data_IF_187045514843
#
_entry.id   IF_187045514843
#
_cell.length_a   1.000
_cell.length_b   1.000
_cell.length_c   1.000
_cell.angle_alpha   90.00
_cell.angle_beta   90.00
_cell.angle_gamma   90.00
#
_symmetry.space_group_name_H-M   'P 1'
#
loop_
_entity.id
_entity.type
_entity.pdbx_description
1 polymer ?
#
# COMPACT_ATOMS: atom_id res chain seq x y z
N UNK A 1 4.87 -8.57 -8.28
CA UNK A 1 4.19 -7.10 -9.22
C UNK A 1 4.07 -6.66 -7.92
N UNK A 2 3.91 -4.97 -8.57
CA UNK A 2 3.56 -4.34 -7.38
C UNK A 2 2.61 -3.47 -8.27
N UNK A 3 1.34 -3.08 -7.03
CA UNK A 3 0.03 -2.12 -7.40
C UNK A 3 -0.23 -1.42 -6.60
N UNK A 4 -0.24 -0.10 -7.38
CA UNK A 4 -0.71 1.28 -6.27
C UNK A 4 -2.01 1.18 -6.26
N UNK A 5 -3.02 1.01 -4.58
CA UNK A 5 -4.15 1.07 -4.49
C UNK A 5 -4.76 1.85 -3.49
N UNK A 6 -5.70 2.37 -3.72
CA UNK A 6 -6.55 3.62 -3.06
C UNK A 6 -7.36 2.58 -1.53
N UNK A 7 -6.91 3.12 -0.07
CA UNK A 7 -7.82 2.65 0.56
C UNK A 7 -9.05 1.72 0.63
N UNK A 8 -9.99 2.50 -0.61
CA UNK A 8 -11.16 2.01 -1.03
C UNK A 8 -11.16 0.26 -1.41
N UNK A 9 -9.73 0.05 -2.04
CA UNK A 9 -9.84 -0.92 -2.68
C UNK A 9 -9.88 -2.26 -1.49
N UNK A 10 -8.91 -1.65 -0.77
CA UNK A 10 -8.39 -2.97 0.78
C UNK A 10 -9.84 -2.78 1.51
N UNK A 11 -10.84 -2.08 1.81
CA UNK A 11 -11.30 -1.76 2.79
C UNK A 11 -12.99 -1.72 1.85
N UNK A 12 -12.79 -2.18 0.78
CA UNK A 12 -14.48 -2.00 -0.18
C UNK A 12 -14.91 -3.32 -0.02
N UNK A 13 -16.39 -3.51 0.08
CA UNK A 13 -17.60 -4.73 -0.01
C UNK A 13 -17.67 -5.07 -1.43
N UNK A 14 -18.46 -6.47 -1.40
CA UNK A 14 -18.90 -6.68 -2.42
C UNK A 14 -17.80 -7.45 -3.51
N UNK A 15 -17.77 -6.19 -4.32
CA UNK A 15 -16.85 -6.44 -5.76
C UNK A 15 -15.47 -6.66 -5.43
N UNK A 16 -14.75 -5.85 -4.70
CA UNK A 16 -13.74 -4.86 -3.95
C UNK A 16 -13.32 -6.67 -2.57
N UNK A 17 -14.40 -7.26 -2.15
CA UNK A 17 -13.71 -8.39 -1.75
C UNK A 17 -13.67 -10.19 -2.44
N UNK A 18 -14.40 -9.58 -3.38
CA UNK A 18 -13.97 -10.77 -4.18
C UNK A 18 -12.60 -10.79 -5.27
N UNK A 19 -12.12 -10.10 -5.44
CA UNK A 19 -10.81 -9.10 -6.02
C UNK A 19 -10.07 -9.82 -5.17
N UNK A 20 -10.25 -9.52 -3.70
CA UNK A 20 -9.02 -10.07 -2.37
C UNK A 20 -9.29 -11.03 -2.34
N UNK A 21 -10.11 -11.96 -2.39
CA UNK A 21 -10.18 -13.42 -2.19
C UNK A 21 -9.43 -13.89 -3.11
N UNK A 22 -10.00 -13.34 -4.27
CA UNK A 22 -8.84 -14.35 -5.67
C UNK A 22 -7.83 -13.66 -5.58
N UNK A 23 -7.25 -12.42 -5.12
CA UNK A 23 -5.81 -12.38 -5.24
C UNK A 23 -5.34 -12.93 -3.97
N UNK A 24 -5.76 -13.24 -2.74
CA UNK A 24 -5.04 -14.28 -1.87
C UNK A 24 -5.21 -15.59 -1.76
N UNK A 25 -6.02 -16.05 -2.89
CA UNK A 25 -6.13 -17.72 -3.24
C UNK A 25 -5.18 -17.89 -4.45
N UNK A 26 -5.08 -17.07 -5.40
CA UNK A 26 -3.60 -17.44 -6.59
C UNK A 26 -2.69 -16.55 -6.58
N UNK A 27 -2.45 -15.77 -5.59
CA UNK A 27 -1.23 -15.08 -5.47
C UNK A 27 -1.07 -15.00 -4.22
N UNK A 28 0.98 -15.16 -3.57
CA UNK A 28 0.96 -14.69 -2.64
C UNK A 28 1.31 -13.19 -2.25
N UNK A 29 0.54 -12.43 -1.79
CA UNK A 29 0.57 -11.30 -1.42
C UNK A 29 1.54 -11.21 0.24
N UNK A 30 2.98 -10.65 -0.23
CA UNK A 30 4.00 -11.07 0.68
C UNK A 30 3.96 -9.59 1.75
N UNK A 31 3.46 -8.36 0.49
CA UNK A 31 4.39 -7.26 0.92
C UNK A 31 3.02 -6.10 0.73
N UNK A 32 2.52 -5.24 2.25
CA UNK A 32 1.72 -4.57 2.19
C UNK A 32 2.46 -2.84 2.36
N UNK A 33 2.72 -2.18 1.69
CA UNK A 33 3.29 -0.29 2.53
C UNK A 33 2.10 0.01 2.18
N UNK A 34 1.79 0.74 3.85
CA UNK A 34 0.91 1.85 3.81
C UNK A 34 1.52 3.18 3.39
N UNK A 35 1.10 3.76 2.65
CA UNK A 35 1.47 5.33 2.09
C UNK A 35 1.10 6.46 2.67
N UNK A 36 1.30 7.53 3.58
CA UNK A 36 0.63 8.67 4.05
C UNK A 36 -0.58 9.20 2.92
N UNK A 37 -1.02 9.99 3.63
CA UNK A 37 -1.84 11.33 2.94
C UNK A 37 -1.28 12.49 2.29
N UNK A 38 -1.45 12.47 1.00
CA UNK A 38 -0.97 13.55 0.49
C UNK A 38 0.56 13.21 -0.31
N UNK A 39 0.84 11.77 -0.64
CA UNK A 39 1.91 11.35 -1.94
C UNK A 39 1.58 11.77 -2.57
N UNK A 40 0.17 11.58 -3.20
CA UNK A 40 -0.27 12.42 -4.48
C UNK A 40 -0.97 13.50 -4.72
N UNK A 41 0.03 14.68 -3.82
CA UNK A 41 -0.45 15.97 -4.10
C UNK A 41 0.18 16.38 -5.23
N UNK A 42 -0.49 17.30 -6.12
CA UNK A 42 -2.02 18.29 -5.63
C UNK A 42 -3.50 17.26 -6.33
N UNK A 43 -2.87 16.27 -7.11
CA UNK A 43 -4.19 15.20 -7.93
C UNK A 43 -4.93 14.64 -6.79
N UNK A 44 -4.55 14.18 -5.58
CA UNK A 44 -5.39 13.72 -4.77
C UNK A 44 -4.47 13.45 -3.18
N UNK A 45 -5.33 14.04 -2.51
CA UNK A 45 -4.86 13.54 -0.97
C UNK A 45 -5.09 12.24 -0.89
N UNK A 46 -5.83 11.45 -1.24
CA UNK A 46 -6.28 10.05 -0.57
C UNK A 46 -5.29 9.17 -0.16
N UNK A 47 -5.29 8.45 0.64
CA UNK A 47 -4.16 7.43 1.33
C UNK A 47 -4.28 6.46 0.25
N UNK A 48 -3.26 5.91 -0.04
CA UNK A 48 -2.61 4.82 -0.73
C UNK A 48 -2.59 3.70 -0.23
N UNK A 49 -2.09 2.48 -1.30
CA UNK A 49 -1.56 1.55 -0.10
C UNK A 49 -0.47 1.00 -1.53
N UNK A 50 0.54 0.42 -1.37
CA UNK A 50 1.55 -0.47 -2.17
C UNK A 50 0.95 -2.24 -2.53
N UNK A 51 0.55 -3.20 -2.67
CA UNK A 51 0.55 -4.17 -2.86
C UNK A 51 1.72 -4.98 -3.92
N UNK A 52 2.78 -6.08 -2.83
CA UNK A 52 3.58 -6.52 -3.69
C UNK A 52 3.56 -7.85 -3.53
N UNK A 53 2.83 -8.47 -4.37
CA UNK A 53 2.07 -9.90 -4.99
C UNK A 53 3.05 -10.77 -5.60
N UNK A 54 2.95 -11.96 -5.91
CA UNK A 54 3.61 -12.64 -7.11
C UNK A 54 2.75 -14.09 -6.65
N UNK A 55 3.13 -14.80 -8.08
CA UNK A 55 2.41 -16.05 -8.46
C UNK A 55 3.03 -17.42 -7.67
N UNK A 56 3.60 -17.07 -7.35
CA UNK A 56 4.92 -18.25 -6.47
C UNK A 56 3.32 -18.48 -5.18
N UNK A 57 3.36 -20.23 -5.66
CA UNK A 57 1.84 -20.92 -5.01
C UNK A 57 2.00 -21.11 -3.19
N UNK A 58 3.10 -19.96 -2.47
CA UNK A 58 3.35 -20.42 -1.12
C UNK A 58 2.55 -18.89 -0.98
N UNK A 59 1.77 -18.92 -0.17
CA UNK A 59 1.13 -17.95 0.87
C UNK A 59 1.78 -18.07 1.84
N UNK A 60 2.74 -16.46 2.04
CA UNK A 60 3.40 -16.16 3.51
C UNK A 60 3.31 -14.42 3.49
N UNK A 61 2.13 -14.30 4.33
CA UNK A 61 2.03 -12.97 4.83
C UNK A 61 3.46 -12.43 5.34
N UNK A 62 4.40 -11.94 4.97
CA UNK A 62 5.52 -11.34 5.54
C UNK A 62 5.99 -10.19 6.23
N UNK A 63 4.40 -9.10 6.35
CA UNK A 63 4.58 -8.07 6.86
C UNK A 63 3.65 -6.78 6.41
N UNK A 64 2.95 -6.52 7.50
CA UNK A 64 2.21 -5.04 7.31
C UNK A 64 2.92 -3.99 7.47
N UNK A 65 4.02 -3.54 6.12
CA UNK A 65 4.99 -2.21 6.69
C UNK A 65 4.34 -0.89 6.87
N UNK A 66 3.81 -0.39 7.95
CA UNK A 66 3.42 0.82 7.82
C UNK A 66 4.47 1.94 8.32
N UNK A 67 4.63 2.75 7.09
CA UNK A 67 5.36 3.78 7.38
C UNK A 67 4.73 5.16 8.36
N UNK A 68 5.13 4.69 9.40
CA UNK A 68 4.99 6.27 10.75
C UNK A 68 5.80 7.44 10.14
N UNK A 69 5.25 8.01 9.74
CA UNK A 69 6.24 9.18 9.20
C UNK A 69 6.38 10.14 10.64
N UNK A 70 7.85 9.86 10.86
CA UNK A 70 7.96 10.49 12.91
C UNK A 70 7.47 12.27 12.94
N UNK A 71 7.17 12.55 11.97
CA UNK A 71 6.56 14.15 11.89
C UNK A 71 5.75 14.55 11.14
N UNK A 72 5.07 14.18 10.44
CA UNK A 72 3.94 14.45 10.15
C UNK A 72 2.94 13.90 9.41
N UNK A 73 1.58 14.18 9.92
CA UNK A 73 0.79 12.81 9.56
C UNK A 73 -0.09 13.43 8.29
N UNK A 74 0.19 14.54 7.74
CA UNK A 74 0.62 14.39 5.75
C UNK A 74 1.59 15.10 5.41
N UNK A 75 1.75 14.37 4.17
CA UNK A 75 3.01 14.87 3.08
C UNK A 75 1.80 16.34 2.58
N UNK A 76 2.90 17.37 2.52
CA UNK A 76 3.09 18.45 2.08
C UNK A 76 3.66 18.50 0.22
N UNK A 77 2.91 19.21 -0.24
CA UNK A 77 3.83 19.41 -1.91
C UNK A 77 5.09 20.22 -1.75
N UNK A 78 5.61 21.18 -0.57
CA UNK A 78 6.33 21.82 -0.37
C UNK A 78 7.24 20.54 0.55
N UNK A 79 7.28 19.50 0.92
CA UNK A 79 8.01 18.39 1.08
C UNK A 79 7.20 17.11 0.44
N UNK A 80 7.76 16.56 -0.54
CA UNK A 80 7.09 15.52 -0.90
C UNK A 80 8.55 14.43 0.11
N UNK A 81 8.08 13.62 0.09
CA UNK A 81 8.07 11.62 0.12
C UNK A 81 10.10 11.78 0.21
N UNK A 82 10.78 11.40 0.74
CA UNK A 82 12.29 11.40 0.25
C UNK A 82 12.40 9.85 -0.40
N UNK A 83 13.23 9.50 -0.59
CA UNK A 83 13.59 8.18 -0.96
C UNK A 83 14.48 7.82 0.16
N UNK A 84 15.13 8.29 0.80
CA UNK A 84 16.03 7.59 2.19
C UNK A 84 14.89 7.16 3.48
N UNK A 85 13.59 7.43 3.43
CA UNK A 85 12.46 7.32 3.88
C UNK A 85 11.46 5.72 3.32
N UNK A 86 12.46 5.27 2.51
CA UNK A 86 11.90 3.76 1.69
C UNK A 86 12.71 2.88 2.21
N UNK A 87 14.09 3.00 2.97
CA UNK A 87 14.96 2.55 3.54
C UNK A 87 14.69 1.41 4.35
N UNK A 88 14.83 -0.31 4.55
CA UNK A 88 14.28 -1.06 5.05
C UNK A 88 15.23 -1.30 5.78
N UNK A 89 15.51 -0.86 7.31
CA UNK A 89 16.75 -1.50 8.12
C UNK A 89 16.92 -2.52 8.58
#
# INVERSE_FOLDING_TARGET
AAVVVPNGTLFGDGVAARIKEELLKNFNLHTIVRLPEGVFAPYTDIPANLLFFDRSGQHRIFGITRFLPQKAAKIHQTKPIQTDEFTIA
#
